data_IF_885978158105
#
_entry.id   IF_885978158105
#
_cell.length_a   1.000
_cell.length_b   1.000
_cell.length_c   1.000
_cell.angle_alpha   90.00
_cell.angle_beta   90.00
_cell.angle_gamma   90.00
#
_symmetry.space_group_name_H-M   'P 1'
#
loop_
_entity.id
_entity.type
_entity.pdbx_description
1 polymer ?
#
# COMPACT_ATOMS: atom_id res chain seq x y z
N UNK A 1 -20.51 -44.16 -19.29
CA UNK A 1 -18.98 -44.49 -18.93
C UNK A 1 -18.50 -42.72 -18.78
N UNK A 2 -17.81 -42.91 -17.80
CA UNK A 2 -17.69 -41.39 -17.46
C UNK A 2 -15.96 -41.09 -18.63
N UNK A 3 -16.25 -39.95 -18.98
CA UNK A 3 -15.36 -39.44 -19.94
C UNK A 3 -14.24 -38.65 -19.12
N UNK A 4 -12.68 -39.16 -19.13
CA UNK A 4 -11.38 -38.72 -18.00
C UNK A 4 -10.83 -38.17 -19.43
N UNK A 5 -10.65 -36.78 -18.95
CA UNK A 5 -9.72 -35.51 -19.03
C UNK A 5 -8.52 -35.30 -17.99
N UNK A 6 -7.50 -35.55 -18.55
CA UNK A 6 -6.51 -34.67 -18.03
C UNK A 6 -6.33 -33.26 -18.18
N UNK A 7 -4.95 -32.49 -17.42
CA UNK A 7 -4.53 -32.49 -16.27
C UNK A 7 -3.80 -30.86 -16.06
N UNK A 8 -3.66 -30.19 -14.77
CA UNK A 8 -3.14 -29.02 -14.22
C UNK A 8 -2.42 -28.97 -12.86
N UNK A 9 -1.82 -28.08 -12.75
CA UNK A 9 -0.67 -28.38 -11.54
C UNK A 9 -1.54 -28.17 -9.87
N UNK A 10 -0.72 -29.19 -9.26
CA UNK A 10 -1.20 -29.47 -7.81
C UNK A 10 -0.65 -28.38 -6.73
N UNK A 11 -1.50 -28.28 -5.59
CA UNK A 11 -1.32 -27.57 -4.39
C UNK A 11 -1.86 -28.45 -2.80
N UNK A 12 -0.99 -28.95 -2.15
CA UNK A 12 -1.12 -29.49 -0.80
C UNK A 12 -2.10 -29.26 0.20
N UNK A 13 -2.94 -30.18 0.30
CA UNK A 13 -3.60 -30.91 1.69
C UNK A 13 -4.69 -30.02 2.61
N UNK A 14 -5.51 -30.61 3.17
CA UNK A 14 -6.16 -30.04 4.45
C UNK A 14 -7.70 -31.08 3.87
N UNK A 15 -8.23 -32.51 5.12
CA UNK A 15 -9.31 -33.04 4.87
C UNK A 15 -10.11 -32.03 5.87
N UNK A 16 -11.21 -32.22 4.59
CA UNK A 16 -12.59 -32.06 5.72
C UNK A 16 -13.61 -33.15 4.84
N UNK A 17 -14.33 -33.45 6.42
CA UNK A 17 -15.66 -34.63 6.65
C UNK A 17 -16.92 -34.42 6.50
N UNK A 18 -17.34 -35.10 5.61
CA UNK A 18 -18.33 -34.43 4.83
C UNK A 18 -19.52 -35.66 4.98
N UNK A 19 -20.67 -35.78 5.63
CA UNK A 19 -21.51 -36.56 5.28
C UNK A 19 -21.82 -36.72 4.23
N UNK A 20 -22.53 -38.31 4.32
CA UNK A 20 -23.20 -38.78 2.84
C UNK A 20 -24.39 -38.07 2.63
N UNK A 21 -25.02 -37.46 1.74
CA UNK A 21 -26.28 -36.99 1.18
C UNK A 21 -26.90 -37.93 0.47
N UNK A 22 -28.82 -38.11 0.43
CA UNK A 22 -29.44 -39.27 0.12
C UNK A 22 -29.36 -38.51 -1.17
N UNK A 23 -29.80 -39.62 -2.37
CA UNK A 23 -29.65 -39.69 -3.60
C UNK A 23 -31.03 -39.09 -3.97
N UNK A 24 -31.14 -38.28 -4.50
CA UNK A 24 -32.11 -37.55 -4.64
C UNK A 24 -32.89 -38.11 -6.67
N UNK A 25 -34.59 -38.90 -6.86
CA UNK A 25 -34.51 -39.29 -8.36
C UNK A 25 -34.50 -37.83 -9.01
N UNK A 26 -33.77 -37.53 -10.33
CA UNK A 26 -33.79 -36.22 -11.24
C UNK A 26 -32.71 -35.56 -11.39
N UNK A 27 -32.05 -35.22 -10.32
CA UNK A 27 -30.63 -34.54 -10.47
C UNK A 27 -29.37 -35.25 -10.57
N UNK A 28 -28.65 -34.74 -11.78
CA UNK A 28 -27.20 -35.76 -12.27
C UNK A 28 -26.04 -35.44 -10.68
N UNK A 29 -25.61 -36.38 -10.09
CA UNK A 29 -24.63 -36.26 -9.61
C UNK A 29 -23.40 -36.07 -10.08
N UNK A 30 -22.22 -35.06 -9.37
CA UNK A 30 -20.85 -34.73 -9.62
C UNK A 30 -19.95 -35.14 -8.93
N UNK A 31 -19.04 -35.56 -9.00
CA UNK A 31 -17.77 -35.71 -8.24
C UNK A 31 -16.77 -34.83 -8.89
N UNK A 32 -16.59 -34.33 -8.19
CA UNK A 32 -14.77 -33.37 -8.34
C UNK A 32 -13.82 -34.31 -7.56
N UNK A 33 -13.03 -34.76 -8.54
CA UNK A 33 -11.76 -35.69 -7.93
C UNK A 33 -10.38 -34.90 -7.73
N UNK A 34 -9.63 -34.54 -6.99
CA UNK A 34 -8.07 -34.16 -6.63
C UNK A 34 -7.97 -35.08 -7.72
N UNK A 35 -6.54 -34.30 -8.46
CA UNK A 35 -5.51 -34.58 -9.61
C UNK A 35 -4.81 -35.96 -8.83
N UNK A 36 -5.02 -36.93 -10.18
CA UNK A 36 -4.17 -37.70 -10.16
C UNK A 36 -2.89 -38.14 -9.66
N UNK A 37 -2.99 -38.65 -7.95
CA UNK A 37 -2.04 -38.58 -6.81
C UNK A 37 -2.05 -38.72 -6.02
N UNK A 38 -3.18 -38.60 -4.98
CA UNK A 38 -4.18 -39.13 -3.88
C UNK A 38 -4.97 -39.80 -4.09
N UNK A 39 -4.85 -41.62 -4.09
CA UNK A 39 -5.87 -42.74 -4.12
C UNK A 39 -6.08 -42.47 -2.85
N UNK A 40 -6.95 -41.57 -2.37
CA UNK A 40 -7.82 -41.36 -0.93
C UNK A 40 -8.89 -40.50 -0.67
N UNK A 41 -8.96 -39.64 -1.09
CA UNK A 41 -10.07 -38.62 -0.75
C UNK A 41 -11.01 -37.88 -1.98
N UNK A 42 -12.34 -38.58 -1.67
CA UNK A 42 -13.47 -38.07 -2.41
C UNK A 42 -13.71 -36.58 -2.70
N UNK A 43 -13.82 -36.05 -2.91
CA UNK A 43 -14.30 -34.40 -2.68
C UNK A 43 -15.38 -34.21 -2.94
N UNK A 44 -16.18 -32.66 -2.18
CA UNK A 44 -17.75 -32.89 -2.38
C UNK A 44 -18.86 -32.86 -3.08
N UNK A 45 -19.72 -33.89 -2.91
CA UNK A 45 -20.84 -34.27 -4.05
C UNK A 45 -21.80 -32.89 -4.00
N UNK A 46 -22.05 -32.23 -5.51
CA UNK A 46 -22.87 -31.21 -5.17
C UNK A 46 -24.60 -31.77 -6.51
N UNK A 47 -25.47 -31.17 -5.83
CA UNK A 47 -26.79 -31.34 -6.09
C UNK A 47 -27.04 -30.70 -7.48
N UNK A 48 -26.86 -30.37 -8.92
CA UNK A 48 -27.36 -29.10 -9.32
C UNK A 48 -28.43 -29.09 -10.29
N UNK A 49 -29.76 -28.35 -10.24
CA UNK A 49 -30.45 -28.54 -11.47
C UNK A 49 -30.60 -27.79 -12.67
N UNK A 50 -31.10 -28.33 -13.60
CA UNK A 50 -30.95 -27.49 -15.15
C UNK A 50 -30.87 -26.12 -15.55
N UNK A 51 -29.83 -25.56 -15.65
CA UNK A 51 -29.40 -24.14 -15.50
C UNK A 51 -28.06 -23.57 -16.15
N UNK A 52 -27.90 -22.44 -16.37
CA UNK A 52 -26.55 -22.19 -16.65
C UNK A 52 -26.28 -21.43 -15.42
N UNK A 53 -25.18 -22.03 -14.82
CA UNK A 53 -24.35 -21.48 -13.35
C UNK A 53 -23.34 -21.58 -13.82
N UNK A 54 -22.81 -20.19 -13.29
CA UNK A 54 -21.29 -19.22 -12.80
C UNK A 54 -20.97 -19.97 -11.37
N UNK A 55 -20.31 -20.94 -11.25
CA UNK A 55 -19.28 -21.14 -9.88
C UNK A 55 -17.72 -20.35 -10.18
N UNK A 56 -17.53 -19.25 -8.87
CA UNK A 56 -16.54 -18.96 -8.30
C UNK A 56 -15.72 -19.73 -7.38
N UNK A 57 -14.87 -19.63 -7.86
CA UNK A 57 -13.84 -21.23 -7.09
C UNK A 57 -12.29 -20.55 -7.30
N UNK A 58 -11.40 -20.56 -6.17
CA UNK A 58 -10.04 -19.97 -6.08
C UNK A 58 -9.82 -19.54 -7.59
N UNK A 59 -10.09 -18.02 -7.81
CA UNK A 59 -9.90 -17.37 -8.78
C UNK A 59 -10.19 -17.90 -10.12
N UNK A 60 -11.15 -18.67 -10.50
CA UNK A 60 -11.46 -19.00 -11.54
C UNK A 60 -13.53 -18.87 -11.62
N UNK A 61 -13.92 -18.64 -12.70
CA UNK A 61 -15.17 -18.58 -13.17
C UNK A 61 -15.51 -19.94 -14.26
N UNK A 62 -16.39 -20.54 -13.35
CA UNK A 62 -16.91 -22.02 -14.42
C UNK A 62 -17.89 -21.69 -14.91
N UNK A 63 -18.00 -21.69 -16.56
CA UNK A 63 -19.45 -21.45 -17.24
C UNK A 63 -19.93 -22.66 -17.21
N UNK A 64 -21.16 -23.32 -16.98
CA UNK A 64 -21.74 -24.52 -17.35
C UNK A 64 -22.62 -24.19 -18.51
N UNK A 65 -21.73 -24.83 -19.81
CA UNK A 65 -22.83 -25.16 -21.40
C UNK A 65 -22.93 -26.36 -21.28
N UNK A 66 -23.79 -27.45 -20.82
CA UNK A 66 -24.21 -29.14 -21.73
C UNK A 66 -22.76 -29.67 -20.85
N UNK A 67 -21.99 -30.36 -21.34
CA UNK A 67 -21.04 -31.63 -21.32
C UNK A 67 -19.65 -30.75 -21.63
N UNK A 68 -19.72 -30.16 -21.63
CA UNK A 68 -18.14 -29.38 -21.77
C UNK A 68 -17.83 -28.14 -20.90
N UNK A 69 -16.81 -28.46 -20.56
CA UNK A 69 -15.58 -27.47 -19.46
C UNK A 69 -15.36 -26.58 -20.29
N UNK A 70 -15.55 -25.39 -20.96
CA UNK A 70 -14.73 -24.46 -21.16
C UNK A 70 -13.82 -23.53 -20.09
N UNK A 71 -12.59 -23.56 -19.73
CA UNK A 71 -12.07 -22.59 -18.76
C UNK A 71 -11.46 -21.47 -19.65
N UNK A 72 -12.81 -20.76 -19.52
CA UNK A 72 -12.32 -19.08 -20.02
C UNK A 72 -11.48 -18.65 -18.60
N UNK A 73 -10.17 -18.51 -18.73
CA UNK A 73 -9.39 -17.42 -17.76
C UNK A 73 -9.51 -15.99 -17.99
N UNK A 74 -10.89 -15.44 -18.11
CA UNK A 74 -10.89 -13.84 -17.48
C UNK A 74 -9.74 -13.96 -16.81
N UNK A 75 -8.99 -12.51 -16.64
CA UNK A 75 -8.53 -12.50 -15.66
C UNK A 75 -9.14 -12.48 -14.31
N UNK A 76 -9.33 -12.47 -13.34
CA UNK A 76 -9.79 -11.71 -12.00
C UNK A 76 -9.15 -10.23 -11.48
N UNK A 77 -10.21 -9.73 -11.75
CA UNK A 77 -9.75 -8.01 -11.56
C UNK A 77 -9.89 -8.46 -10.20
N UNK A 78 -9.57 -7.59 -9.14
CA UNK A 78 -9.61 -6.95 -8.22
C UNK A 78 -10.05 -5.68 -8.10
N UNK A 79 -10.99 -5.45 -6.64
CA UNK A 79 -11.45 -4.32 -6.19
C UNK A 79 -10.76 -3.84 -5.45
N UNK A 80 -9.85 -2.85 -5.80
CA UNK A 80 -8.63 -2.25 -5.12
C UNK A 80 -9.30 -0.97 -4.40
N UNK A 81 -9.54 -0.92 -2.70
CA UNK A 81 -9.95 0.56 -1.95
C UNK A 81 -8.38 1.29 -2.02
N UNK A 82 -8.48 2.76 -2.38
CA UNK A 82 -7.00 3.00 -1.96
C UNK A 82 -7.58 4.63 -1.12
N UNK A 83 -7.62 4.58 0.12
CA UNK A 83 -7.12 5.34 1.04
C UNK A 83 -6.01 6.39 0.59
N UNK A 84 -6.10 7.59 0.52
CA UNK A 84 -5.46 8.98 0.44
C UNK A 84 -4.55 8.60 -1.33
N UNK A 85 -5.44 8.70 -2.16
CA UNK A 85 -5.52 8.31 -3.64
C UNK A 85 -4.85 9.41 -4.27
N UNK A 86 -5.16 11.11 -3.64
CA UNK A 86 -4.57 11.77 -4.25
C UNK A 86 -3.35 12.51 -4.24
N UNK A 87 -2.47 11.43 -2.70
CA UNK A 87 -1.19 12.29 -1.80
C UNK A 87 -0.33 11.54 -2.66
N UNK A 88 0.87 11.96 -2.37
CA UNK A 88 2.43 11.95 -2.96
C UNK A 88 2.15 10.04 -3.40
N UNK A 89 2.04 9.14 -2.28
CA UNK A 89 1.91 7.70 -2.54
C UNK A 89 1.09 7.36 -3.30
N UNK A 90 -0.20 7.79 -2.84
CA UNK A 90 -1.84 7.45 -3.01
C UNK A 90 -1.91 7.22 -4.40
N UNK A 91 -1.23 8.29 -5.43
CA UNK A 91 -1.80 9.14 -6.88
C UNK A 91 -0.65 7.84 -7.74
N UNK A 92 0.48 7.83 -7.63
CA UNK A 92 1.56 7.02 -8.53
C UNK A 92 0.75 5.16 -8.25
N UNK A 93 0.30 5.06 -6.79
CA UNK A 93 -0.38 3.45 -6.87
C UNK A 93 -1.21 3.34 -7.51
N UNK A 94 -2.62 4.63 -7.45
CA UNK A 94 -3.70 4.42 -8.31
C UNK A 94 -3.36 4.12 -9.83
N UNK A 95 -2.51 4.71 -10.55
CA UNK A 95 -2.14 4.64 -11.92
C UNK A 95 -1.96 3.77 -12.03
N UNK A 96 -0.73 3.36 -11.15
CA UNK A 96 0.04 1.59 -11.22
C UNK A 96 -0.65 0.40 -11.02
N UNK A 97 -2.15 0.65 -10.51
CA UNK A 97 -3.27 -0.44 -10.46
C UNK A 97 -3.87 -0.42 -11.34
N UNK A 98 -4.65 0.79 -12.09
CA UNK A 98 -4.95 1.02 -13.45
C UNK A 98 -4.01 0.04 -14.28
N UNK A 99 -3.03 0.39 -14.37
CA UNK A 99 -2.19 -0.35 -15.45
C UNK A 99 -2.16 -1.27 -15.36
N UNK A 100 -2.72 -2.25 -14.10
CA UNK A 100 -2.35 -3.72 -14.11
C UNK A 100 -3.62 -4.16 -14.98
N UNK A 101 -4.40 -3.41 -14.80
CA UNK A 101 -5.82 -4.29 -15.08
C UNK A 101 -6.69 -4.35 -13.91
N UNK A 102 -6.34 -3.73 -12.78
CA UNK A 102 -7.34 -3.96 -11.42
C UNK A 102 -8.45 -2.82 -11.55
N UNK A 103 -9.74 -3.21 -11.12
CA UNK A 103 -10.58 -2.02 -10.24
C UNK A 103 -9.56 -1.37 -9.35
N UNK A 104 -9.73 -0.30 -9.55
CA UNK A 104 -9.31 0.73 -8.37
C UNK A 104 -10.58 2.08 -7.98
N UNK A 105 -10.73 1.22 -6.66
CA UNK A 105 -11.47 3.11 -5.88
C UNK A 105 -11.12 3.96 -5.46
N UNK A 106 -11.08 5.20 -5.42
CA UNK A 106 -10.31 5.76 -4.95
C UNK A 106 -11.55 6.52 -3.58
N UNK A 107 -10.84 6.37 -2.61
CA UNK A 107 -11.31 7.13 -1.46
C UNK A 107 -11.28 8.58 -1.05
N UNK A 108 -11.80 9.51 -1.18
CA UNK A 108 -11.61 11.01 -0.89
C UNK A 108 -13.25 11.28 0.05
N UNK A 109 -13.16 12.28 0.90
CA UNK A 109 -13.67 12.94 1.80
C UNK A 109 -15.00 14.36 1.04
N UNK A 110 -14.41 14.26 -0.28
CA UNK A 110 -15.23 15.26 -0.99
C UNK A 110 -15.44 14.95 -2.39
N UNK A 111 -16.71 15.13 -3.25
CA UNK A 111 -16.64 14.47 -4.28
C UNK A 111 -15.82 15.78 -5.24
N UNK A 112 -15.76 16.77 -4.91
CA UNK A 112 -14.82 17.83 -5.68
C UNK A 112 -13.38 17.47 -5.73
N UNK A 113 -12.62 16.39 -5.10
CA UNK A 113 -11.53 15.95 -5.52
C UNK A 113 -11.09 14.77 -6.08
N UNK A 114 -12.59 14.39 -6.29
CA UNK A 114 -12.72 12.84 -7.40
C UNK A 114 -12.24 13.35 -8.64
N UNK A 115 -12.51 14.47 -9.39
CA UNK A 115 -12.09 15.07 -10.60
C UNK A 115 -10.36 14.70 -10.94
N UNK A 116 -9.59 14.76 -9.51
CA UNK A 116 -7.89 14.91 -9.89
C UNK A 116 -8.03 13.18 -9.39
N UNK A 117 -8.53 12.47 -9.93
CA UNK A 117 -8.25 11.13 -10.13
C UNK A 117 -7.59 10.88 -11.55
N UNK A 118 -6.73 9.63 -11.41
CA UNK A 118 -6.51 9.01 -12.86
C UNK A 118 -7.22 9.03 -13.19
N UNK A 119 -7.70 9.06 -14.82
CA UNK A 119 -8.66 8.11 -15.60
C UNK A 119 -9.05 6.73 -15.36
N UNK A 120 -10.08 6.53 -15.48
CA UNK A 120 -10.12 4.96 -14.73
C UNK A 120 -10.68 4.55 -13.13
N UNK A 121 -10.07 5.31 -12.63
CA UNK A 121 -10.57 5.27 -10.74
C UNK A 121 -11.62 5.49 -10.69
N UNK A 122 -12.56 4.78 -10.16
CA UNK A 122 -14.12 4.90 -9.44
C UNK A 122 -13.72 5.58 -8.30
N UNK A 123 -14.64 7.01 -7.91
CA UNK A 123 -15.00 7.57 -6.71
C UNK A 123 -15.44 7.41 -5.93
N UNK A 124 -14.96 6.94 -4.71
CA UNK A 124 -15.88 6.69 -3.59
C UNK A 124 -15.33 7.83 -2.41
N UNK A 125 -17.03 8.99 -2.26
CA UNK A 125 -17.04 9.28 -1.10
C UNK A 125 -17.37 8.78 0.63
N UNK A 126 -15.87 9.18 1.11
CA UNK A 126 -15.88 8.18 2.65
C UNK A 126 -15.81 9.35 3.39
N UNK A 127 -15.51 9.25 4.92
CA UNK A 127 -15.15 10.03 5.57
C UNK A 127 -14.79 9.12 6.54
N UNK A 128 -13.35 9.01 6.93
CA UNK A 128 -12.81 7.65 7.90
C UNK A 128 -12.94 8.41 9.22
N UNK A 129 -13.15 10.20 9.32
CA UNK A 129 -13.16 9.97 10.55
C UNK A 129 -13.78 9.74 11.27
N UNK A 130 -15.69 10.21 10.81
CA UNK A 130 -17.05 10.05 11.13
C UNK A 130 -17.29 8.89 10.93
N UNK A 131 -16.73 7.70 9.88
CA UNK A 131 -17.27 6.60 9.57
C UNK A 131 -17.98 6.63 8.37
N UNK A 132 -18.68 8.01 8.19
CA UNK A 132 -19.52 8.55 7.08
C UNK A 132 -19.55 7.91 5.54
N UNK A 133 -20.18 6.88 5.11
CA UNK A 133 -20.39 6.21 3.61
C UNK A 133 -19.25 5.34 3.93
N UNK A 134 -18.66 4.32 4.47
CA UNK A 134 -17.73 3.32 4.83
C UNK A 134 -18.04 2.12 4.20
N UNK A 135 -19.79 2.10 5.14
CA UNK A 135 -20.25 0.48 3.91
C UNK A 135 -20.20 0.57 2.57
N UNK A 136 -21.08 2.09 2.04
CA UNK A 136 -20.69 1.99 0.77
C UNK A 136 -19.50 2.16 -0.11
N UNK A 137 -18.59 2.97 0.96
CA UNK A 137 -16.78 2.71 -0.25
C UNK A 137 -16.42 1.45 0.44
N UNK A 138 -16.87 0.34 0.83
CA UNK A 138 -16.22 -1.04 0.68
C UNK A 138 -16.84 -1.90 0.50
N UNK A 139 -17.82 -2.06 0.01
CA UNK A 139 -18.99 -2.61 -0.68
C UNK A 139 -18.30 -3.54 -1.72
N UNK A 140 -18.14 -4.56 -2.18
CA UNK A 140 -17.32 -5.86 -3.07
C UNK A 140 -15.89 -5.13 -3.09
N UNK A 141 -14.86 -4.70 -2.25
CA UNK A 141 -13.97 -4.58 -2.19
C UNK A 141 -12.79 -5.80 -1.48
N UNK A 142 -11.58 -6.55 -2.68
CA UNK A 142 -11.47 -7.60 -1.79
C UNK A 142 -10.30 -6.93 -1.00
N UNK A 143 -9.42 -5.82 -1.82
CA UNK A 143 -8.20 -5.62 -1.30
C UNK A 143 -8.64 -4.27 -0.54
N UNK A 144 -7.14 -3.58 0.38
CA UNK A 144 -7.57 -2.18 0.47
C UNK A 144 -6.42 -1.57 0.94
N UNK A 145 -5.65 -0.67 0.31
CA UNK A 145 -4.77 0.60 0.63
C UNK A 145 -4.92 1.29 1.39
N UNK A 146 -4.66 1.65 2.70
CA UNK A 146 -4.59 2.29 3.69
C UNK A 146 -3.67 3.39 3.60
N UNK A 147 -3.60 5.02 3.51
CA UNK A 147 -2.95 5.96 3.92
C UNK A 147 -3.73 6.81 4.55
N UNK A 148 -3.12 7.32 5.83
CA UNK A 148 -3.62 7.80 7.14
C UNK A 148 -3.01 9.34 7.02
N UNK A 149 -3.48 10.83 6.61
CA UNK A 149 -2.51 11.97 6.97
C UNK A 149 -2.63 11.94 8.35
N UNK A 150 -1.62 12.70 8.31
CA UNK A 150 -0.89 13.30 9.81
C UNK A 150 -2.15 14.19 10.53
N UNK A 151 -2.32 13.54 11.61
CA UNK A 151 -3.61 14.64 12.17
C UNK A 151 -3.69 13.82 13.38
N UNK A 152 -4.31 14.93 14.32
CA UNK A 152 -4.91 14.77 16.12
C UNK A 152 -5.66 13.39 16.02
N UNK A 153 -6.45 13.23 15.05
CA UNK A 153 -7.50 12.10 14.50
C UNK A 153 -6.84 10.65 13.86
N UNK A 154 -5.75 11.15 13.88
CA UNK A 154 -5.09 10.47 12.84
C UNK A 154 -5.14 8.50 12.88
N UNK A 155 -5.13 8.33 14.31
CA UNK A 155 -5.76 6.78 14.82
C UNK A 155 -6.79 6.21 14.78
N UNK A 156 -7.73 7.40 14.85
CA UNK A 156 -9.34 6.92 14.82
C UNK A 156 -9.52 7.13 13.44
N UNK A 157 -9.16 7.77 12.90
CA UNK A 157 -9.27 7.70 10.63
C UNK A 157 -8.99 5.95 10.12
N UNK A 158 -7.88 5.35 11.13
CA UNK A 158 -7.13 4.51 10.90
C UNK A 158 -7.98 3.55 10.73
N UNK A 159 -8.17 3.31 12.70
CA UNK A 159 -8.93 2.38 13.28
C UNK A 159 -10.59 2.23 12.64
N UNK A 160 -11.27 3.42 12.24
CA UNK A 160 -12.66 3.21 11.26
C UNK A 160 -12.38 2.56 10.41
N UNK A 161 -11.40 2.64 9.71
CA UNK A 161 -10.79 1.69 8.31
C UNK A 161 -10.82 0.30 8.35
N UNK A 162 -9.92 0.51 8.96
CA UNK A 162 -9.51 -1.10 9.99
C UNK A 162 -11.39 -1.77 9.48
N UNK A 163 -11.93 -1.43 10.72
CA UNK A 163 -13.19 -2.08 11.19
C UNK A 163 -14.02 -1.86 9.90
N UNK A 164 -14.10 -1.06 9.37
CA UNK A 164 -14.59 -1.20 8.09
C UNK A 164 -14.42 -1.98 6.94
N UNK A 165 -13.26 -2.14 6.90
CA UNK A 165 -12.41 -3.53 5.93
C UNK A 165 -12.59 -4.85 6.48
N UNK A 166 -12.71 -5.15 7.82
CA UNK A 166 -12.99 -5.94 8.82
C UNK A 166 -14.64 -6.19 8.39
N UNK A 167 -15.74 -5.45 8.49
CA UNK A 167 -17.04 -5.70 8.52
C UNK A 167 -17.49 -5.88 6.90
N UNK A 168 -16.55 -5.85 5.99
CA UNK A 168 -16.58 -6.04 4.42
C UNK A 168 -16.23 -7.21 4.16
N UNK A 169 -15.14 -8.03 4.63
CA UNK A 169 -14.77 -9.00 4.64
C UNK A 169 -13.28 -8.59 3.35
N UNK A 170 -12.96 -7.69 3.64
CA UNK A 170 -11.71 -7.16 2.88
C UNK A 170 -10.44 -8.48 3.04
N UNK A 171 -9.99 -8.96 2.11
CA UNK A 171 -9.23 -10.15 2.05
C UNK A 171 -7.45 -9.75 2.19
N UNK A 172 -7.01 -8.55 2.01
CA UNK A 172 -5.97 -8.12 2.10
C UNK A 172 -6.14 -6.84 2.41
N UNK A 173 -5.36 -6.19 3.64
CA UNK A 173 -4.83 -5.09 3.63
C UNK A 173 -3.54 -4.37 3.45
N UNK A 174 -3.05 -3.29 2.74
CA UNK A 174 -1.62 -2.65 2.83
C UNK A 174 -2.28 -1.39 3.28
N UNK A 175 -0.56 -1.63 4.69
CA UNK A 175 -0.68 0.04 5.04
C UNK A 175 0.82 0.65 5.16
N UNK A 176 0.05 2.43 5.04
CA UNK A 176 1.31 3.15 4.80
C UNK A 176 1.40 3.65 6.12
N UNK A 177 2.20 2.87 6.88
CA UNK A 177 3.07 3.56 8.35
C UNK A 177 4.14 4.30 7.98
N UNK A 178 5.14 4.45 9.41
CA UNK A 178 6.32 5.10 9.49
C UNK A 178 7.21 4.37 9.69
N UNK A 179 8.56 4.60 9.17
CA UNK A 179 10.16 4.43 10.02
C UNK A 179 9.76 4.05 11.51
N UNK A 180 10.00 3.51 12.16
CA UNK A 180 10.62 2.88 13.62
C UNK A 180 9.80 3.86 14.50
N UNK A 181 8.31 3.65 14.36
CA UNK A 181 7.04 4.70 15.00
C UNK A 181 7.28 4.41 16.02
N UNK A 182 8.17 2.91 16.87
CA UNK A 182 7.96 2.61 18.78
C UNK A 182 9.49 3.11 18.80
N UNK A 183 10.50 4.19 18.21
CA UNK A 183 11.93 4.43 18.64
C UNK A 183 11.86 6.07 19.60
N UNK A 184 13.06 5.58 20.34
CA UNK A 184 13.10 6.64 21.80
C UNK A 184 14.04 8.48 20.79
N UNK A 185 13.78 9.17 21.29
CA UNK A 185 12.19 10.14 21.68
C UNK A 185 10.79 9.36 20.92
N UNK A 186 9.74 10.01 21.85
CA UNK A 186 8.65 9.31 21.03
C UNK A 186 8.13 10.77 19.88
N UNK A 187 8.04 10.10 18.93
CA UNK A 187 7.52 11.61 18.19
C UNK A 187 6.01 10.98 18.06
N UNK A 188 5.37 12.24 18.29
CA UNK A 188 3.98 12.00 18.38
C UNK A 188 2.86 12.01 17.15
N UNK A 189 3.65 11.86 15.65
CA UNK A 189 2.69 11.63 14.46
C UNK A 189 3.52 10.31 13.73
N UNK A 190 4.48 9.48 14.42
CA UNK A 190 4.43 8.67 14.60
C UNK A 190 4.08 7.71 14.91
N UNK A 191 3.70 7.53 16.27
CA UNK A 191 3.31 7.06 17.42
C UNK A 191 1.89 6.51 17.41
N UNK A 192 0.93 7.73 16.41
CA UNK A 192 -0.54 7.57 15.89
C UNK A 192 -0.42 6.45 15.14
N UNK A 193 0.42 5.48 14.66
CA UNK A 193 0.78 5.08 13.59
C UNK A 193 0.57 3.10 14.62
N UNK A 194 1.08 3.25 15.32
CA UNK A 194 1.14 1.89 16.38
C UNK A 194 -0.38 1.28 16.84
N UNK A 195 -1.33 1.83 17.08
CA UNK A 195 -2.54 0.96 17.37
C UNK A 195 -2.81 1.04 15.68
N UNK A 196 -3.12 1.66 14.63
CA UNK A 196 -3.73 1.07 13.52
C UNK A 196 -2.81 0.16 13.10
N UNK A 197 -1.81 -0.27 13.07
CA UNK A 197 -0.83 -1.43 12.95
C UNK A 197 -1.27 -2.46 14.07
N UNK A 198 -1.48 -2.24 15.04
CA UNK A 198 -2.01 -3.37 15.69
C UNK A 198 -3.23 -3.87 15.40
N UNK A 199 -4.05 -3.07 14.88
CA UNK A 199 -5.30 -3.43 14.88
C UNK A 199 -5.32 -4.09 12.68
N UNK A 200 -4.96 -3.77 12.58
CA UNK A 200 -4.31 -4.58 11.07
C UNK A 200 -3.86 -6.22 11.59
N UNK A 201 -3.10 -6.00 12.47
CA UNK A 201 -2.32 -7.40 13.12
C UNK A 201 -3.72 -8.33 13.35
N UNK A 202 -4.59 -7.80 13.92
CA UNK A 202 -5.58 -8.51 14.91
C UNK A 202 -7.10 -8.34 13.85
N UNK A 203 -7.09 -7.77 12.49
CA UNK A 203 -8.14 -7.77 11.42
C UNK A 203 -8.38 -9.34 11.20
N UNK A 204 -7.70 -9.92 10.66
CA UNK A 204 -8.03 -11.84 9.97
C UNK A 204 -7.71 -11.15 8.73
N UNK A 205 -7.86 -10.19 8.29
CA UNK A 205 -6.62 -10.11 6.77
C UNK A 205 -5.85 -10.48 6.46
N UNK A 206 -5.23 -10.80 5.22
CA UNK A 206 -3.59 -11.17 4.65
C UNK A 206 -3.46 -9.13 5.20
N UNK A 207 -2.06 -9.45 6.02
CA UNK A 207 -1.55 -7.88 6.19
C UNK A 207 -0.09 -7.32 5.47
N UNK A 208 0.13 -6.28 5.01
CA UNK A 208 1.52 -6.32 4.52
C UNK A 208 1.68 -4.75 5.19
N UNK A 209 2.69 -4.13 5.87
CA UNK A 209 2.78 -3.17 6.76
C UNK A 209 4.33 -2.06 6.16
N UNK A 210 3.94 -0.94 5.55
CA UNK A 210 5.09 -0.22 4.77
C UNK A 210 5.50 1.05 5.80
N UNK A 211 6.87 0.71 6.29
CA UNK A 211 7.14 1.57 7.01
C UNK A 211 8.49 2.09 6.08
N UNK A 212 7.92 3.83 5.51
CA UNK A 212 8.97 4.16 5.07
C UNK A 212 9.63 5.79 6.04
N UNK A 213 11.32 5.68 4.93
CA UNK A 213 11.62 6.57 6.15
C UNK A 213 11.45 8.04 5.40
N UNK A 214 12.48 8.94 5.71
CA UNK A 214 12.08 10.27 4.76
C UNK A 214 11.66 10.54 3.28
N UNK A 215 10.60 11.17 3.10
CA UNK A 215 10.34 11.11 1.45
C UNK A 215 11.69 12.23 0.77
N UNK A 216 11.62 11.72 -0.36
CA UNK A 216 12.12 12.65 -1.43
C UNK A 216 11.34 14.05 -1.69
N UNK A 217 10.24 13.86 -2.19
CA UNK A 217 9.03 14.48 -2.49
C UNK A 217 8.40 15.06 -1.09
N UNK A 218 9.58 15.54 0.16
CA UNK A 218 8.62 16.65 1.08
C UNK A 218 9.82 17.90 0.58
N UNK A 219 10.54 17.68 -0.34
CA UNK A 219 11.27 18.72 -1.21
C UNK A 219 10.28 19.58 -1.54
N UNK A 220 9.37 19.27 -2.26
CA UNK A 220 8.53 19.83 -3.32
C UNK A 220 7.83 20.92 -2.76
N UNK A 221 7.74 20.85 -1.61
CA UNK A 221 7.75 21.88 -0.09
C UNK A 221 8.68 23.41 -0.43
N UNK A 222 9.84 23.38 -0.85
CA UNK A 222 10.78 24.00 -1.19
C UNK A 222 11.66 23.98 -2.44
N UNK A 223 11.04 23.42 -3.75
CA UNK A 223 12.14 23.04 -4.56
C UNK A 223 12.13 24.94 -5.16
N UNK A 224 10.99 25.50 -4.99
CA UNK A 224 10.86 27.06 -5.58
C UNK A 224 12.03 27.81 -4.60
N UNK A 225 12.14 27.89 -3.11
CA UNK A 225 13.48 28.39 -2.70
C UNK A 225 14.75 27.55 -2.61
N UNK A 226 14.73 26.62 -3.29
CA UNK A 226 15.90 26.44 -3.54
C UNK A 226 16.39 26.70 -5.10
N UNK A 227 15.32 26.83 -5.64
CA UNK A 227 15.43 27.58 -7.50
C UNK A 227 15.67 29.09 -7.50
N UNK A 228 15.00 29.87 -6.56
CA UNK A 228 14.56 31.18 -6.81
C UNK A 228 15.90 32.16 -6.07
N UNK A 229 16.30 31.34 -4.28
CA UNK A 229 17.40 31.66 -3.59
C UNK A 229 18.28 31.25 -3.42
N UNK A 230 18.41 29.96 -4.18
CA UNK A 230 19.72 28.99 -4.13
C UNK A 230 19.99 28.99 -2.37
N UNK A 231 18.84 28.18 -1.56
CA UNK A 231 19.14 27.65 0.05
C UNK A 231 17.87 26.93 0.00
N UNK A 232 18.72 25.28 0.49
CA UNK A 232 17.80 24.18 0.37
C UNK A 232 18.26 24.22 2.32
N UNK A 233 16.53 24.86 2.60
CA UNK A 233 16.31 25.51 4.18
C UNK A 233 15.72 24.64 5.03
N UNK A 234 15.76 23.00 5.12
CA UNK A 234 15.33 21.42 5.90
C UNK A 234 16.21 21.67 6.79
N UNK A 235 15.90 21.68 7.99
CA UNK A 235 17.36 21.23 8.66
C UNK A 235 17.40 19.89 9.20
N UNK A 236 17.91 19.16 8.15
CA UNK A 236 17.80 17.57 8.26
C UNK A 236 19.51 17.33 8.77
N UNK A 237 20.38 18.02 9.34
CA UNK A 237 21.68 17.95 10.03
C UNK A 237 22.48 17.02 9.08
N UNK A 238 23.84 17.02 9.60
CA UNK A 238 24.95 16.95 8.47
C UNK A 238 25.44 15.73 8.62
N UNK A 239 25.05 14.40 9.60
CA UNK A 239 24.99 13.12 9.73
C UNK A 239 24.23 12.23 8.36
N UNK A 240 23.12 12.76 7.73
CA UNK A 240 22.66 12.17 6.79
C UNK A 240 21.91 11.01 6.98
N UNK A 241 20.80 10.91 6.19
CA UNK A 241 19.74 9.69 5.99
C UNK A 241 19.42 9.64 5.41
N UNK A 242 18.74 8.03 4.74
CA UNK A 242 18.29 7.11 3.34
C UNK A 242 16.79 7.87 3.03
N UNK A 243 16.86 8.51 2.36
CA UNK A 243 15.63 8.96 1.96
C UNK A 243 14.67 7.95 0.61
N UNK A 244 13.60 7.93 0.92
CA UNK A 244 13.26 6.55 -0.21
C UNK A 244 12.20 7.72 -1.17
N UNK A 245 12.26 7.69 -2.25
CA UNK A 245 11.36 7.99 -3.55
C UNK A 245 9.76 7.41 -3.05
N UNK A 246 8.49 8.34 -3.41
CA UNK A 246 6.77 7.74 -3.09
C UNK A 246 6.86 7.08 -4.06
N UNK A 247 7.73 6.76 -5.42
CA UNK A 247 7.41 5.59 -6.49
C UNK A 247 7.59 4.55 -6.08
N UNK A 248 8.68 4.78 -5.53
CA UNK A 248 9.05 3.25 -4.74
C UNK A 248 8.53 2.43 -3.61
N UNK A 249 7.86 3.84 -2.65
CA UNK A 249 6.44 2.90 -1.97
C UNK A 249 5.12 2.64 -3.05
N UNK A 250 5.37 3.07 -3.42
CA UNK A 250 3.78 3.07 -4.47
C UNK A 250 4.09 1.41 -4.83
N UNK A 251 5.38 1.27 -6.04
CA UNK A 251 5.64 0.04 -6.72
C UNK A 251 5.41 -1.30 -5.38
N UNK A 252 6.40 -1.13 -4.39
CA UNK A 252 6.03 -1.60 -3.02
C UNK A 252 4.53 -2.12 -2.56
N UNK A 253 3.79 -1.01 -2.68
CA UNK A 253 2.02 -1.23 -2.47
C UNK A 253 1.72 -2.10 -3.33
N UNK A 254 1.99 -1.86 -4.76
CA UNK A 254 1.33 -2.28 -5.67
C UNK A 254 1.04 -3.94 -5.62
N UNK A 255 2.66 -4.35 -5.59
CA UNK A 255 3.19 -5.75 -5.49
C UNK A 255 2.56 -6.39 -4.11
N UNK A 256 2.78 -5.68 -3.10
CA UNK A 256 2.21 -5.80 -1.89
C UNK A 256 0.59 -6.25 -1.93
N UNK A 257 -0.31 -5.34 -2.65
CA UNK A 257 -1.65 -5.60 -3.12
C UNK A 257 -2.31 -7.08 -4.14
N UNK A 258 -0.78 -6.78 -5.50
CA UNK A 258 -1.17 -7.87 -6.43
C UNK A 258 -0.13 -9.20 -6.38
N UNK A 259 0.71 -9.12 -5.58
CA UNK A 259 1.50 -10.75 -5.57
C UNK A 259 1.22 -11.71 -4.50
N UNK A 260 1.70 -12.96 -4.49
CA UNK A 260 1.48 -13.73 -3.00
C UNK A 260 3.25 -13.59 -2.54
N UNK A 261 3.28 -13.64 -1.13
CA UNK A 261 4.29 -13.59 -0.47
C UNK A 261 4.14 -12.41 0.15
N UNK A 262 3.58 -11.61 0.52
CA UNK A 262 4.01 -10.41 1.06
C UNK A 262 3.02 -10.13 2.53
N UNK A 263 1.94 -11.57 3.27
CA UNK A 263 1.55 -12.02 3.72
C UNK A 263 2.01 -11.64 5.41
N UNK A 264 2.00 -10.59 6.15
CA UNK A 264 2.53 -10.71 7.47
C UNK A 264 4.15 -10.10 7.09
N UNK A 265 4.37 -9.39 5.99
CA UNK A 265 5.15 -8.47 6.00
C UNK A 265 5.47 -7.29 6.35
N UNK A 266 6.56 -6.69 7.15
CA UNK A 266 6.41 -5.61 7.19
C UNK A 266 7.70 -4.76 6.47
N UNK A 267 7.85 -4.16 5.87
CA UNK A 267 9.01 -3.38 5.37
C UNK A 267 9.40 -1.93 5.37
N UNK A 268 10.76 -1.77 6.30
CA UNK A 268 10.99 -0.76 6.50
C UNK A 268 11.83 -0.32 5.15
N UNK A 269 10.84 0.95 4.29
CA UNK A 269 11.52 1.09 3.05
C UNK A 269 12.35 2.32 3.26
N UNK A 270 13.84 2.25 2.53
CA UNK A 270 14.62 2.87 2.21
C UNK A 270 14.81 3.70 0.61
N UNK A 271 15.38 4.72 0.63
CA UNK A 271 15.99 5.30 -0.60
C UNK A 271 17.78 4.33 -0.63
N UNK A 272 18.43 4.45 -2.18
CA UNK A 272 19.55 3.87 -1.85
C UNK A 272 20.97 5.17 -1.49
N UNK A 273 20.57 6.32 -1.28
CA UNK A 273 21.55 7.59 -1.07
C UNK A 273 21.27 8.05 0.63
N UNK A 274 22.51 7.81 1.39
CA UNK A 274 22.08 8.70 2.31
C UNK A 274 22.58 9.88 2.17
N UNK A 275 21.64 10.85 2.74
CA UNK A 275 21.66 12.36 2.00
C UNK A 275 21.98 13.00 3.31
N UNK A 276 22.53 13.77 3.86
CA UNK A 276 23.08 14.99 4.62
C UNK A 276 21.96 16.12 3.78
N UNK A 277 22.10 17.47 4.51
CA UNK A 277 21.87 18.81 4.74
C UNK A 277 22.62 19.73 3.54
N UNK A 278 24.30 19.38 3.18
CA UNK A 278 24.78 19.80 2.97
C UNK A 278 25.16 19.19 1.40
N UNK A 279 25.26 17.88 1.74
CA UNK A 279 24.88 16.48 0.24
C UNK A 279 23.69 17.10 -0.34
N UNK A 280 22.69 17.39 0.29
CA UNK A 280 21.19 17.94 -0.71
C UNK A 280 21.13 19.21 -1.28
N UNK A 281 22.21 19.87 -0.27
CA UNK A 281 22.65 21.37 -0.81
C UNK A 281 22.92 21.48 -2.39
N UNK A 282 24.33 19.87 -2.25
CA UNK A 282 25.04 19.58 -3.08
C UNK A 282 24.51 19.29 -4.33
N UNK A 283 23.35 18.26 -4.33
CA UNK A 283 23.13 18.08 -5.38
C UNK A 283 22.01 19.13 -6.14
N UNK A 284 21.46 19.47 -5.54
CA UNK A 284 20.66 20.64 -6.03
C UNK A 284 21.39 21.67 -6.79
N UNK A 285 22.43 21.90 -6.31
CA UNK A 285 23.89 22.06 -6.97
C UNK A 285 23.93 22.44 -8.40
N UNK A 286 24.23 21.18 -8.55
CA UNK A 286 24.74 20.28 -9.80
C UNK A 286 23.48 20.04 -10.64
N UNK A 287 22.13 20.13 -10.50
CA UNK A 287 21.29 20.05 -11.19
C UNK A 287 20.48 21.48 -11.58
N UNK A 288 20.66 22.07 -10.71
CA UNK A 288 20.18 23.71 -11.24
C UNK A 288 20.82 24.92 -11.90
N UNK A 289 22.50 24.21 -12.16
CA UNK A 289 23.59 25.15 -12.65
C UNK A 289 23.83 26.22 -11.99
N UNK A 290 23.68 26.27 -10.46
CA UNK A 290 23.69 27.64 -9.44
C UNK A 290 24.01 26.94 -7.82
N UNK A 291 24.76 27.74 -7.66
CA UNK A 291 25.50 27.54 -6.12
C UNK A 291 23.96 27.75 -5.48
N UNK A 292 23.86 26.42 -4.51
CA UNK A 292 22.91 26.01 -3.35
C UNK A 292 23.72 26.09 -2.36
N UNK A 293 23.11 26.85 -0.82
CA UNK A 293 23.61 26.64 0.22
C UNK A 293 22.78 26.01 0.87
N UNK A 294 23.36 25.59 2.26
CA UNK A 294 22.61 24.75 3.00
C UNK A 294 22.43 25.75 3.92
N UNK A 295 21.07 25.77 4.69
CA UNK A 295 20.42 26.63 5.78
C UNK A 295 20.70 26.14 6.72
N UNK A 296 21.32 25.45 7.45
CA UNK A 296 21.29 24.98 8.75
C UNK A 296 20.72 24.19 9.43
N UNK A 297 21.21 23.86 10.87
CA UNK A 297 20.51 22.90 11.39
C UNK A 297 19.45 23.31 12.62
N UNK A 298 19.22 24.76 12.42
CA UNK A 298 18.62 25.45 13.39
C UNK A 298 16.85 25.44 13.01
N UNK A 299 16.37 24.27 14.32
CA UNK A 299 15.30 23.74 14.26
C UNK A 299 14.13 24.97 14.61
N UNK A 300 14.39 25.67 15.36
CA UNK A 300 14.24 26.48 15.93
C UNK A 300 13.64 27.97 15.22
N UNK A 301 14.43 28.19 14.12
CA UNK A 301 14.49 29.25 13.15
C UNK A 301 13.98 28.68 11.81
N UNK A 302 14.00 27.26 11.76
CA UNK A 302 13.15 26.60 10.53
C UNK A 302 11.99 26.90 11.08
N UNK A 303 11.61 26.24 12.31
CA UNK A 303 9.75 26.19 12.28
C UNK A 303 9.31 27.78 12.67
N UNK A 304 10.03 28.53 12.98
CA UNK A 304 9.31 30.28 12.72
C UNK A 304 8.87 30.14 11.46
N UNK A 305 9.98 29.68 10.45
CA UNK A 305 9.28 30.43 8.92
C UNK A 305 8.74 29.60 8.49
N UNK A 306 8.05 28.39 8.82
CA UNK A 306 6.99 27.41 8.66
C UNK A 306 5.35 27.14 9.74
N UNK A 307 5.60 28.36 10.73
CA UNK A 307 4.43 27.85 11.60
C UNK A 307 3.49 28.54 11.09
N UNK A 308 3.19 29.46 10.46
CA UNK A 308 1.87 30.14 9.81
C UNK A 308 1.20 28.84 8.68
N UNK A 309 2.20 28.49 8.74
CA UNK A 309 1.46 26.90 7.37
C UNK A 309 1.38 25.44 8.34
N UNK A 310 2.20 25.01 9.11
CA UNK A 310 1.67 23.71 10.11
C UNK A 310 0.79 23.99 11.56
N UNK A 311 -0.28 23.33 11.54
CA UNK A 311 -0.95 23.46 12.91
C UNK A 311 0.44 23.09 14.23
N UNK A 312 -0.05 23.84 15.41
CA UNK A 312 1.09 23.54 16.17
C UNK A 312 1.55 22.57 17.00
N UNK A 313 0.69 21.49 16.89
CA UNK A 313 1.15 20.23 17.83
C UNK A 313 1.94 19.70 16.58
N UNK A 314 1.74 20.06 15.15
CA UNK A 314 2.06 19.33 14.07
C UNK A 314 4.01 19.81 13.96
N UNK A 315 3.86 21.09 14.01
CA UNK A 315 5.25 21.95 14.20
C UNK A 315 5.83 21.25 15.59
N UNK A 316 5.37 21.44 16.34
CA UNK A 316 6.30 20.48 17.77
C UNK A 316 6.49 19.03 17.83
N UNK A 317 5.28 18.20 16.86
CA UNK A 317 6.23 17.22 16.68
C UNK A 317 7.14 16.90 15.44
N UNK A 318 7.23 17.38 14.15
CA UNK A 318 8.31 17.76 13.43
C UNK A 318 9.73 18.40 13.89
N UNK A 319 9.76 19.45 14.95
CA UNK A 319 10.89 19.83 15.84
C UNK A 319 11.58 18.76 16.50
N UNK A 320 10.57 18.08 17.03
CA UNK A 320 11.23 16.68 17.48
C UNK A 320 12.15 15.76 16.66
N UNK A 321 11.22 15.54 15.63
CA UNK A 321 11.61 13.98 13.98
C UNK A 321 12.89 15.19 13.90
N UNK A 322 12.89 16.42 13.39
CA UNK A 322 14.52 17.26 12.86
C UNK A 322 15.73 17.01 13.78
N UNK A 323 15.47 17.11 15.52
CA UNK A 323 16.20 17.01 16.63
C UNK A 323 16.35 15.60 16.65
N UNK A 324 15.52 14.37 16.49
CA UNK A 324 16.14 13.34 16.32
C UNK A 324 17.02 12.80 14.89
N UNK A 325 17.16 13.35 14.20
CA UNK A 325 17.50 13.16 12.86
C UNK A 325 19.12 13.67 12.74
N UNK A 326 18.64 14.82 13.44
CA UNK A 326 20.64 15.60 13.31
C UNK A 326 20.98 15.09 14.44
N UNK A 327 20.68 14.27 15.37
CA UNK A 327 21.50 13.51 16.76
C UNK A 327 21.82 12.51 15.75
N UNK A 328 21.04 11.87 15.40
CA UNK A 328 20.85 9.89 15.21
C UNK A 328 21.66 9.92 13.81
N UNK A 329 20.99 10.44 12.70
CA UNK A 329 21.23 10.41 10.93
C UNK A 329 20.77 8.95 10.93
N UNK A 330 19.18 9.18 10.55
CA UNK A 330 18.64 7.40 10.67
C UNK A 330 19.47 7.20 8.96
N UNK A 331 20.44 6.53 8.85
CA UNK A 331 20.85 5.34 7.75
C UNK A 331 20.57 4.40 7.52
N UNK A 332 20.45 4.10 6.38
CA UNK A 332 20.20 2.40 6.66
C UNK A 332 21.67 1.48 6.19
N UNK A 333 21.52 0.49 6.63
CA UNK A 333 22.54 -0.68 6.30
C UNK A 333 22.78 -0.77 4.92
N UNK A 334 23.69 -1.65 4.33
CA UNK A 334 23.74 -1.91 3.03
C UNK A 334 22.81 -2.58 2.74
N UNK A 335 22.55 -3.40 3.88
CA UNK A 335 21.32 -4.91 4.04
C UNK A 335 19.85 -4.49 3.93
N UNK A 336 19.83 -3.22 5.11
CA UNK A 336 18.01 -2.72 4.97
C UNK A 336 18.17 -1.90 3.64
N UNK A 337 19.29 -1.43 2.79
CA UNK A 337 18.65 -1.21 1.58
C UNK A 337 18.63 -1.81 0.51
N UNK A 338 19.55 -2.92 0.56
CA UNK A 338 19.57 -4.30 -0.47
C UNK A 338 17.63 -5.13 -0.17
N UNK A 339 17.29 -5.38 1.19
CA UNK A 339 15.68 -5.41 0.91
C UNK A 339 14.85 -4.45 1.06
N UNK A 340 15.21 -3.05 0.89
CA UNK A 340 14.08 -2.20 0.66
C UNK A 340 13.78 -2.50 -1.27
N UNK A 341 14.98 -2.44 -2.17
CA UNK A 341 15.42 -3.25 -3.24
C UNK A 341 14.72 -4.37 -3.73
N UNK A 342 14.52 -5.17 -2.63
CA UNK A 342 13.85 -6.82 -3.09
C UNK A 342 12.41 -6.28 -2.95
N UNK A 343 12.10 -5.42 -1.78
CA UNK A 343 10.36 -5.27 -1.47
C UNK A 343 9.92 -4.36 -2.55
N UNK A 344 10.27 -3.56 -3.20
CA UNK A 344 10.47 -2.87 -4.54
C UNK A 344 10.60 -3.74 -5.62
N UNK A 345 11.16 -4.39 -5.97
CA UNK A 345 11.93 -5.21 -6.58
C UNK A 345 12.12 -4.58 -8.23
N UNK A 346 12.64 -3.40 -8.17
CA UNK A 346 13.64 -2.78 -9.32
C UNK A 346 14.48 -2.22 -8.58
N UNK A 347 15.62 -1.38 -9.07
CA UNK A 347 16.88 -0.52 -8.48
C UNK A 347 15.62 0.53 -7.91
N UNK A 348 16.29 0.94 -7.10
CA UNK A 348 15.36 2.09 -6.22
C UNK A 348 16.09 3.25 -6.66
N UNK A 349 15.17 4.44 -6.64
CA UNK A 349 15.06 5.64 -7.37
C UNK A 349 15.89 6.19 -6.59
N UNK A 350 17.36 7.33 -6.73
CA UNK A 350 17.99 8.26 -5.85
C UNK A 350 17.55 9.22 -5.99
N UNK A 351 17.98 9.78 -4.92
CA UNK A 351 17.75 11.42 -4.60
C UNK A 351 18.20 12.12 -6.03
N UNK A 352 19.81 11.76 -6.51
CA UNK A 352 19.98 12.72 -7.24
C UNK A 352 18.88 12.10 -8.41
N UNK A 353 18.45 11.30 -8.98
CA UNK A 353 17.28 11.15 -10.04
C UNK A 353 16.21 12.07 -9.51
N UNK A 354 15.57 11.75 -8.32
CA UNK A 354 14.50 12.80 -8.08
C UNK A 354 15.21 13.90 -8.47
N UNK A 355 16.12 15.06 -8.15
CA UNK A 355 16.56 16.40 -8.01
C UNK A 355 16.94 16.63 -9.89
N UNK A 356 17.20 15.69 -10.01
CA UNK A 356 17.02 15.76 -12.04
C UNK A 356 16.37 15.64 -12.47
N UNK A 357 15.19 15.46 -12.29
CA UNK A 357 13.49 15.47 -12.82
C UNK A 357 12.84 16.87 -12.69
N UNK A 358 13.81 17.57 -11.52
CA UNK A 358 12.75 18.93 -10.76
C UNK A 358 13.56 19.45 -11.59
N UNK A 359 14.95 19.61 -12.13
CA UNK A 359 15.16 19.97 -13.14
C UNK A 359 14.83 20.38 -14.30
N UNK A 360 14.20 19.61 -15.01
CA UNK A 360 13.52 19.73 -16.39
C UNK A 360 14.54 19.10 -17.56
#
# INVERSE_FOLDING_TARGET
MPVIVNSGPACNGGAMDVPPVAAHPGKRQFRLFPAAGDAGESGPVFNIGQGAHSLRCFGRVYNMYGANFFSQTEPVHMTILVAGATGNVGRPTVAALLSSGETVRALSRSEDKLGALPEGAEGAVADLETGSGLDAAFDGVDRFFLITANGETETQRGLNAVNAAKAAGVGRIVYLSVHNPDQEPPIPHSRSKLPIEAAIRESGAEYTILRPSYFNQTDLSVVRVVKDFGVYPMPIGTIGQNRVDTRDIADCAVRALTEDGHNGAEYDLHGPDTISGPGAAAVYARHFGREVFYGGDDVEKWGESVKAFLAPWLLDSLKKMFLAQQAHGPAASEAEVAASQEAVGHPLRSFDAFVAELAG
#
